data_IF_993585392019
#
_entry.id   IF_993585392019
#
_cell.length_a   1.000
_cell.length_b   1.000
_cell.length_c   1.000
_cell.angle_alpha   90.00
_cell.angle_beta   90.00
_cell.angle_gamma   90.00
#
_symmetry.space_group_name_H-M   'P 1'
#
loop_
_entity.id
_entity.type
_entity.pdbx_description
1 polymer ?
#
# COMPACT_ATOMS: atom_id res chain seq x y z
N UNK A 1 -8.96 2.30 -15.70
CA UNK A 1 -8.79 1.85 -13.91
C UNK A 1 -7.18 1.44 -13.69
N UNK A 2 -6.62 1.81 -12.49
CA UNK A 2 -5.21 1.78 -12.29
C UNK A 2 -5.50 0.22 -11.16
N UNK A 3 -4.49 -0.75 -11.58
CA UNK A 3 -4.36 -2.55 -11.12
C UNK A 3 -4.20 -2.28 -9.59
N UNK A 4 -3.61 -1.02 -8.84
CA UNK A 4 -3.39 -0.72 -7.71
C UNK A 4 -4.46 -0.26 -6.84
N UNK A 5 -5.68 0.36 -7.77
CA UNK A 5 -7.05 1.21 -6.90
C UNK A 5 -7.40 -0.37 -6.95
N UNK A 6 -7.63 -1.17 -7.63
CA UNK A 6 -8.36 -2.39 -8.27
C UNK A 6 -8.21 -3.46 -6.95
N UNK A 7 -6.72 -3.31 -6.48
CA UNK A 7 -6.53 -3.95 -5.43
C UNK A 7 -6.65 -4.16 -4.14
N UNK A 8 -6.17 -2.31 -4.03
CA UNK A 8 -6.71 -2.03 -2.77
C UNK A 8 -8.21 -1.64 -2.43
N UNK A 9 -8.90 -1.81 -3.17
CA UNK A 9 -10.53 -1.40 -2.84
C UNK A 9 -11.04 -2.96 -2.75
N UNK A 10 -10.71 -4.10 -2.85
CA UNK A 10 -11.35 -5.07 -3.61
C UNK A 10 -9.98 -5.96 -2.38
N UNK A 11 -9.22 -5.35 -1.49
CA UNK A 11 -8.60 -6.45 -0.29
C UNK A 11 -7.68 -7.14 -0.88
N UNK A 12 -7.15 -7.39 -2.10
CA UNK A 12 -6.98 -8.63 -3.11
C UNK A 12 -4.80 -8.59 -2.36
N UNK A 13 -4.59 -9.83 -2.46
CA UNK A 13 -3.45 -9.75 -3.02
C UNK A 13 -2.74 -9.09 -3.80
N UNK A 14 -1.82 -8.79 -4.23
CA UNK A 14 -1.40 -8.45 -5.40
C UNK A 14 -1.05 -9.70 -6.96
N UNK A 15 -0.82 -10.88 -6.76
CA UNK A 15 -0.65 -12.21 -7.28
C UNK A 15 -2.22 -12.58 -8.08
N UNK A 16 -3.64 -11.97 -7.15
CA UNK A 16 -4.90 -12.47 -7.43
C UNK A 16 -5.34 -11.03 -8.33
N UNK A 17 -4.79 -10.15 -8.66
CA UNK A 17 -4.74 -8.70 -9.31
C UNK A 17 -4.93 -9.64 -10.94
N UNK A 18 -6.29 -9.19 -11.58
CA UNK A 18 -6.77 -9.16 -12.91
C UNK A 18 -5.37 -9.42 -14.04
N UNK A 19 -5.02 -10.15 -14.66
CA UNK A 19 -3.68 -10.33 -15.88
C UNK A 19 -3.82 -8.93 -16.80
N UNK A 20 -5.28 -8.29 -16.81
CA UNK A 20 -5.40 -6.98 -17.51
C UNK A 20 -4.51 -5.93 -16.99
N UNK A 21 -4.28 -6.03 -15.87
CA UNK A 21 -3.50 -4.87 -15.20
C UNK A 21 -2.07 -5.09 -15.74
N UNK A 22 -1.60 -6.09 -15.75
CA UNK A 22 -0.21 -6.81 -16.17
C UNK A 22 0.83 -7.31 -15.02
N UNK A 23 1.87 -7.82 -14.97
CA UNK A 23 2.49 -8.56 -14.30
C UNK A 23 2.28 -7.94 -12.44
N UNK A 24 2.01 -8.43 -11.27
CA UNK A 24 1.84 -8.37 -9.90
C UNK A 24 3.14 -7.65 -9.11
N UNK A 25 4.17 -8.54 -9.64
CA UNK A 25 5.49 -7.49 -9.25
C UNK A 25 5.43 -6.24 -9.76
N UNK A 26 5.14 -5.66 -10.50
CA UNK A 26 5.25 -4.61 -11.15
C UNK A 26 4.06 -3.50 -10.43
N UNK A 27 2.82 -4.03 -10.33
CA UNK A 27 2.06 -3.29 -9.54
C UNK A 27 2.17 -3.00 -8.35
N UNK A 28 3.08 -3.91 -7.53
CA UNK A 28 3.33 -4.17 -6.18
C UNK A 28 4.58 -2.79 -6.17
N UNK A 29 5.86 -3.01 -7.50
CA UNK A 29 6.51 -1.92 -7.45
C UNK A 29 6.24 -0.41 -7.50
N UNK A 30 5.22 -0.49 -8.55
CA UNK A 30 4.84 1.06 -8.52
C UNK A 30 3.59 1.66 -7.40
N UNK A 31 3.24 0.61 -6.80
CA UNK A 31 2.18 1.00 -5.06
C UNK A 31 3.46 1.71 -4.18
N UNK A 32 4.72 0.68 -4.47
CA UNK A 32 6.02 0.74 -3.17
C UNK A 32 6.21 2.63 -3.44
N UNK A 33 6.69 2.75 -5.08
CA UNK A 33 6.53 3.81 -5.75
C UNK A 33 6.26 4.87 -5.43
N UNK A 34 5.12 5.11 -5.41
CA UNK A 34 3.71 5.70 -5.02
C UNK A 34 3.91 6.00 -3.77
N UNK A 35 4.36 5.42 -2.69
CA UNK A 35 4.68 5.65 -0.78
C UNK A 35 5.29 6.43 -1.10
N UNK A 36 6.37 6.15 -1.83
CA UNK A 36 7.99 6.33 -1.41
C UNK A 36 8.01 8.10 -2.10
N UNK A 37 7.21 8.37 -2.94
CA UNK A 37 6.97 9.79 -3.53
C UNK A 37 5.70 10.47 -3.21
N UNK A 38 4.80 9.92 -1.82
CA UNK A 38 4.21 10.93 -1.06
C UNK A 38 2.83 11.15 -1.90
N UNK A 39 2.02 9.94 -2.66
CA UNK A 39 0.99 10.39 -4.02
C UNK A 39 0.10 9.98 -2.96
N UNK A 40 -0.07 9.19 -1.70
CA UNK A 40 -1.39 8.42 -1.13
C UNK A 40 -1.02 9.43 -0.48
N UNK A 41 -0.51 10.73 0.08
CA UNK A 41 -0.57 11.83 1.01
C UNK A 41 -0.76 12.89 0.55
N UNK A 42 -0.55 13.04 -0.50
CA UNK A 42 -0.74 14.35 -1.55
C UNK A 42 -2.87 14.41 -2.23
N UNK A 43 -2.81 12.86 -2.51
CA UNK A 43 -4.45 11.90 -2.70
C UNK A 43 -5.44 12.56 -1.22
N UNK A 44 -4.79 12.24 -0.29
CA UNK A 44 -5.47 12.37 1.57
C UNK A 44 -5.90 13.76 1.79
N UNK A 45 -4.61 14.56 1.18
CA UNK A 45 -4.78 15.95 1.08
C UNK A 45 -5.43 16.94 0.95
N UNK A 46 -5.95 16.24 -0.66
CA UNK A 46 -6.95 16.67 -1.56
C UNK A 46 -8.60 16.28 -1.55
N UNK A 47 -8.57 15.12 -1.12
CA UNK A 47 -9.28 14.89 -0.31
C UNK A 47 -10.15 15.68 0.92
N UNK A 48 -9.44 16.03 1.87
CA UNK A 48 -9.23 16.69 2.62
C UNK A 48 -9.55 18.01 2.75
N UNK A 49 -8.81 18.84 1.68
CA UNK A 49 -9.13 20.15 1.34
C UNK A 49 -10.13 20.62 1.01
N UNK A 50 -11.65 19.60 0.27
CA UNK A 50 -12.96 20.27 0.31
C UNK A 50 -13.38 20.75 1.34
N UNK A 51 -14.41 21.55 1.20
CA UNK A 51 -15.24 22.04 2.58
C UNK A 51 -16.63 21.42 2.81
N UNK A 52 -16.18 19.84 3.35
CA UNK A 52 -16.78 18.78 3.70
C UNK A 52 -17.59 19.47 4.97
N UNK A 53 -19.07 19.84 4.84
CA UNK A 53 -19.49 19.89 5.98
C UNK A 53 -19.49 18.24 7.04
N UNK A 54 -18.61 18.92 8.42
CA UNK A 54 -18.35 18.28 9.61
C UNK A 54 -19.39 16.86 9.84
N UNK A 55 -18.78 16.28 9.37
CA UNK A 55 -20.00 14.62 9.39
C UNK A 55 -19.37 13.78 10.65
N UNK A 56 -19.88 13.36 11.22
CA UNK A 56 -19.60 12.67 12.19
C UNK A 56 -19.15 10.70 11.76
N UNK A 57 -17.69 10.69 11.28
CA UNK A 57 -16.72 9.48 10.93
C UNK A 57 -16.72 8.71 12.10
N UNK A 58 -16.98 7.39 11.91
CA UNK A 58 -16.37 6.59 12.82
C UNK A 58 -15.71 6.00 11.96
N UNK A 59 -14.46 5.97 12.71
CA UNK A 59 -13.13 5.51 11.88
C UNK A 59 -13.12 3.88 12.94
N UNK A 60 -13.04 2.61 11.84
CA UNK A 60 -12.31 1.44 12.66
C UNK A 60 -11.32 1.35 11.97
N UNK A 61 -10.34 0.28 12.72
CA UNK A 61 -9.24 -0.07 12.32
C UNK A 61 -9.06 -1.92 12.62
N UNK A 62 -8.70 -2.53 11.62
CA UNK A 62 -8.83 -3.69 11.42
C UNK A 62 -7.57 -4.32 11.68
N UNK A 63 -7.04 -4.70 13.06
CA UNK A 63 -5.32 -5.10 13.16
C UNK A 63 -5.68 -6.34 12.21
N UNK A 64 -5.09 -6.64 11.25
CA UNK A 64 -4.48 -7.86 10.71
C UNK A 64 -2.83 -8.56 11.42
N UNK A 65 -2.89 -9.23 12.34
CA UNK A 65 -1.51 -10.08 12.99
C UNK A 65 -1.03 -10.44 11.73
N UNK A 66 0.07 -10.20 11.20
CA UNK A 66 1.33 -10.75 10.04
C UNK A 66 1.96 -11.62 11.19
N UNK A 67 1.79 -13.34 10.75
CA UNK A 67 2.76 -14.47 11.21
C UNK A 67 4.28 -14.21 10.99
N UNK A 68 5.44 -14.30 11.91
CA UNK A 68 6.57 -13.96 11.98
C UNK A 68 7.28 -14.38 10.69
N UNK A 69 6.99 -15.25 9.63
CA UNK A 69 7.53 -15.08 8.58
C UNK A 69 7.56 -14.55 7.31
N UNK A 70 5.86 -13.50 7.42
CA UNK A 70 5.81 -12.97 6.49
C UNK A 70 6.66 -11.10 6.97
N UNK A 71 7.29 -11.27 7.93
CA UNK A 71 8.00 -9.99 8.01
C UNK A 71 9.53 -10.56 7.72
N UNK A 72 9.70 -10.51 6.01
CA UNK A 72 11.19 -10.90 5.33
C UNK A 72 11.79 -9.53 5.94
N UNK A 73 12.72 -9.40 7.44
CA UNK A 73 13.38 -9.02 7.47
C UNK A 73 14.98 -9.70 7.77
N UNK A 74 15.47 -9.22 6.30
CA UNK A 74 16.64 -9.34 5.82
C UNK A 74 17.76 -8.42 6.44
N UNK A 75 18.45 -9.00 8.22
CA UNK A 75 19.27 -8.48 8.48
C UNK A 75 20.46 -8.17 7.67
N UNK A 76 21.15 -7.75 7.51
CA UNK A 76 22.18 -7.66 7.09
C UNK A 76 23.61 -7.63 8.15
N UNK A 77 23.37 -9.21 8.44
CA UNK A 77 25.18 -9.07 9.56
C UNK A 77 26.43 -9.49 8.16
N UNK A 78 27.12 -8.58 8.59
CA UNK A 78 28.16 -8.09 8.20
C UNK A 78 28.76 -7.70 7.33
N UNK A 79 29.49 -6.55 7.63
CA UNK A 79 30.84 -6.47 6.73
C UNK A 79 31.46 -6.01 8.04
N UNK A 80 32.44 -6.45 8.77
CA UNK A 80 33.60 -6.65 9.82
C UNK A 80 34.72 -7.50 8.76
N UNK A 81 35.59 -6.38 8.19
CA UNK A 81 37.08 -7.03 8.40
C UNK A 81 38.11 -5.71 7.62
N UNK A 82 39.16 -5.93 8.33
CA UNK A 82 40.07 -5.04 8.36
C UNK A 82 40.01 -4.01 9.00
#
# INVERSE_FOLDING_TARGET
MSGIVFVNRNGLRWRDAPSAYGPHKTLYNRWKRWGERGVFTRMMEGLAAGDAEPKTVMIDATYLKAHRTASSLRVKRGISAA
#
